data_IF_974535284567
#
_entry.id   IF_974535284567
#
_cell.length_a   1.000
_cell.length_b   1.000
_cell.length_c   1.000
_cell.angle_alpha   90.00
_cell.angle_beta   90.00
_cell.angle_gamma   90.00
#
_symmetry.space_group_name_H-M   'P 1'
#
loop_
_entity.id
_entity.type
_entity.pdbx_description
1 polymer ?
#
# COMPACT_ATOMS: atom_id res chain seq x y z
N UNK A 1 1.40 8.79 -13.67
CA UNK A 1 0.93 8.69 -12.98
C UNK A 1 0.09 9.07 -12.52
N UNK A 2 0.47 8.81 -11.65
CA UNK A 2 -0.60 9.28 -10.45
C UNK A 2 -0.17 10.14 -9.76
N UNK A 3 -1.49 10.34 -9.79
CA UNK A 3 -2.26 11.77 -10.01
C UNK A 3 -1.89 12.45 -8.63
N UNK A 4 -1.98 12.84 -7.58
CA UNK A 4 -2.01 13.30 -7.15
C UNK A 4 -2.33 13.16 -6.55
N UNK A 5 -2.93 13.50 -5.49
CA UNK A 5 -2.58 13.50 -4.46
C UNK A 5 -3.79 13.99 -3.49
N UNK A 6 -4.24 15.01 -2.99
CA UNK A 6 -5.47 14.84 -2.40
C UNK A 6 -6.35 13.55 -2.45
N UNK A 7 -7.70 14.34 -2.94
CA UNK A 7 -8.42 13.40 -3.46
C UNK A 7 -8.69 12.06 -3.77
N UNK A 8 -7.67 11.84 -4.84
CA UNK A 8 -7.28 10.50 -4.75
C UNK A 8 -6.56 10.11 -3.62
N UNK A 9 -5.71 10.35 -2.65
CA UNK A 9 -5.44 9.41 -2.18
C UNK A 9 -6.44 9.16 -0.82
N UNK A 10 -7.53 10.37 -0.69
CA UNK A 10 -8.22 9.92 0.52
C UNK A 10 -9.02 8.86 0.13
N UNK A 11 -9.61 8.21 -1.06
CA UNK A 11 -10.00 7.01 -1.31
C UNK A 11 -9.65 5.58 -0.81
N UNK A 12 -8.61 5.50 -0.74
CA UNK A 12 -7.29 5.04 -0.53
C UNK A 12 -7.59 4.63 1.08
N UNK A 13 -8.37 5.07 1.29
CA UNK A 13 -8.61 5.25 3.34
C UNK A 13 -9.92 4.75 3.20
N UNK A 14 -10.21 2.63 3.33
CA UNK A 14 -11.36 2.41 3.79
C UNK A 14 -11.90 2.20 4.92
N UNK A 15 -12.68 3.82 4.95
CA UNK A 15 -13.61 3.85 6.17
C UNK A 15 -13.13 5.32 6.67
N UNK A 16 -13.37 5.30 7.94
CA UNK A 16 -13.47 6.98 8.13
C UNK A 16 -12.21 7.69 8.07
N UNK A 17 -12.38 8.93 7.30
CA UNK A 17 -11.02 9.04 6.56
C UNK A 17 -10.64 10.32 8.31
N UNK A 18 -9.71 10.60 8.96
CA UNK A 18 -9.22 10.91 10.07
C UNK A 18 -7.90 12.16 9.67
N UNK A 19 -7.47 12.96 10.24
CA UNK A 19 -5.92 13.26 9.85
C UNK A 19 -5.07 12.22 10.03
N UNK A 20 -5.03 11.38 11.26
CA UNK A 20 -4.48 10.36 11.93
C UNK A 20 -4.30 9.26 10.29
N UNK A 21 -5.07 8.97 9.96
CA UNK A 21 -4.96 8.23 9.13
C UNK A 21 -4.57 8.19 7.91
N UNK A 22 -4.65 9.77 7.79
CA UNK A 22 -4.13 10.20 6.35
C UNK A 22 -2.68 10.34 6.71
N UNK A 23 -2.03 10.50 7.64
CA UNK A 23 -0.61 10.57 7.71
C UNK A 23 -0.27 9.45 7.17
N UNK A 24 -0.46 7.81 8.16
CA UNK A 24 -0.04 7.29 7.74
C UNK A 24 -0.35 6.48 6.41
N UNK A 25 -1.17 6.83 5.86
CA UNK A 25 -1.08 6.57 4.22
C UNK A 25 -0.46 7.20 3.60
N UNK A 26 -0.13 8.65 3.71
CA UNK A 26 0.90 8.84 3.03
C UNK A 26 2.46 8.96 3.19
N UNK A 27 2.76 8.18 4.23
CA UNK A 27 3.91 8.28 4.80
C UNK A 27 4.40 6.84 4.12
N UNK A 28 3.22 5.54 4.53
CA UNK A 28 3.17 4.11 3.88
C UNK A 28 3.21 4.47 1.95
N UNK A 29 2.50 5.19 1.63
CA UNK A 29 2.29 5.45 0.06
C UNK A 29 3.71 5.94 -0.44
N UNK A 30 4.43 7.15 0.20
CA UNK A 30 5.75 7.57 0.21
C UNK A 30 6.88 6.43 0.06
N UNK A 31 6.77 5.62 1.04
CA UNK A 31 8.15 4.50 0.90
C UNK A 31 7.45 3.82 -0.37
N UNK A 32 6.12 3.43 -0.47
CA UNK A 32 6.09 2.00 -1.65
C UNK A 32 6.67 2.92 -2.94
N UNK A 33 6.54 4.15 -3.12
CA UNK A 33 6.97 4.41 -3.89
C UNK A 33 8.22 4.85 -4.10
N UNK A 34 9.59 5.40 -3.04
CA UNK A 34 10.53 5.44 -3.10
C UNK A 34 11.45 3.94 -3.04
N UNK A 35 10.72 2.72 -2.75
CA UNK A 35 11.19 1.28 -2.84
C UNK A 35 11.17 0.96 -4.45
N UNK A 36 9.37 1.45 -5.19
CA UNK A 36 9.84 1.37 -6.20
C UNK A 36 11.07 2.27 -7.40
N UNK A 37 11.11 2.99 -6.66
CA UNK A 37 12.01 4.16 -7.59
C UNK A 37 13.53 3.85 -7.42
N UNK A 38 13.94 3.90 -6.42
CA UNK A 38 15.19 2.97 -6.08
C UNK A 38 16.02 1.54 -6.74
N UNK A 39 14.57 0.76 -6.59
CA UNK A 39 14.88 -0.61 -7.69
C UNK A 39 14.46 -0.25 -8.54
N UNK A 40 14.52 0.54 -8.96
CA UNK A 40 14.47 0.67 -10.71
C UNK A 40 13.11 0.18 -11.38
N UNK A 41 12.57 -0.50 -10.76
CA UNK A 41 10.79 -0.63 -11.15
C UNK A 41 9.64 0.36 -11.81
N UNK A 42 9.83 1.43 -11.56
CA UNK A 42 8.58 2.39 -12.01
C UNK A 42 8.29 2.50 -13.22
N UNK A 43 9.05 2.03 -14.38
CA UNK A 43 8.83 1.97 -15.89
C UNK A 43 7.91 0.65 -16.19
N UNK A 44 8.26 -0.29 -15.18
CA UNK A 44 7.10 -1.56 -15.20
C UNK A 44 5.63 -1.74 -14.66
N UNK A 45 5.65 -0.71 -13.75
CA UNK A 45 4.55 -0.68 -13.43
C UNK A 45 3.25 0.23 -13.73
N UNK A 46 2.23 0.27 -13.95
CA UNK A 46 1.25 0.64 -14.43
C UNK A 46 0.81 2.17 -13.73
N UNK A 47 0.52 1.45 -12.74
CA UNK A 47 -0.36 1.99 -11.15
C UNK A 47 0.27 1.42 -9.90
N UNK A 48 0.55 2.08 -8.97
CA UNK A 48 1.65 1.29 -7.57
C UNK A 48 0.75 2.32 -6.34
N UNK A 49 -0.12 1.96 -5.32
CA UNK A 49 -0.40 2.51 -4.19
C UNK A 49 -0.66 1.69 -3.00
N UNK A 50 -0.33 2.54 -1.68
CA UNK A 50 -0.44 1.70 -0.37
C UNK A 50 -2.06 2.34 -0.69
N UNK A 51 -3.00 1.03 0.20
CA UNK A 51 -4.24 1.16 0.86
C UNK A 51 -4.36 1.20 2.13
N UNK A 52 -4.81 1.87 3.35
CA UNK A 52 -5.68 1.52 4.12
C UNK A 52 -6.90 1.14 4.81
N UNK A 53 -6.87 -0.18 4.87
CA UNK A 53 -8.12 -0.50 5.51
C UNK A 53 -8.85 -0.32 6.73
N UNK A 54 -8.74 1.30 7.08
CA UNK A 54 -9.20 1.19 8.63
C UNK A 54 -9.81 0.53 9.88
N UNK A 55 -10.81 0.41 9.15
CA UNK A 55 -11.80 -0.36 9.90
C UNK A 55 -10.79 -1.90 10.99
N UNK A 56 -10.00 -2.42 10.06
CA UNK A 56 -8.85 -3.49 10.20
C UNK A 56 -7.93 -3.21 11.55
N UNK A 57 -7.91 -3.96 12.15
CA UNK A 57 -6.71 -3.55 13.31
C UNK A 57 -6.01 -4.95 13.53
N UNK A 58 -4.83 -5.04 13.77
CA UNK A 58 -4.69 -6.33 14.08
C UNK A 58 -3.42 -6.49 15.23
N UNK A 59 -3.39 -8.21 15.58
CA UNK A 59 -2.18 -8.28 16.70
C UNK A 59 -1.23 -7.76 16.06
N UNK A 60 -0.39 -7.52 16.81
CA UNK A 60 1.77 -7.62 16.59
C UNK A 60 2.08 -7.69 17.77
N UNK A 61 3.58 -7.65 17.67
CA UNK A 61 4.70 -7.97 18.73
C UNK A 61 6.01 -7.04 18.29
N UNK A 62 5.66 -6.04 19.43
CA UNK A 62 7.03 -5.14 19.64
C UNK A 62 7.44 -5.16 20.51
N UNK A 63 9.10 -5.33 20.47
CA UNK A 63 9.67 -5.82 21.94
C UNK A 63 9.01 -7.27 22.59
N UNK A 64 8.77 -6.37 23.70
CA UNK A 64 7.93 -7.47 24.47
C UNK A 64 6.47 -7.12 24.53
N UNK A 65 6.10 -6.20 24.01
CA UNK A 65 4.48 -5.63 23.99
C UNK A 65 4.15 -6.22 22.59
N UNK A 66 2.24 -6.43 23.18
CA UNK A 66 1.48 -6.74 21.83
C UNK A 66 0.90 -5.63 21.59
N UNK A 67 0.84 -5.38 20.03
CA UNK A 67 0.12 -3.95 19.89
C UNK A 67 -0.77 -4.55 19.14
N UNK A 68 -1.68 -3.36 18.70
CA UNK A 68 -2.99 -3.50 17.54
C UNK A 68 -3.25 -2.74 17.20
N UNK A 69 -2.49 -2.39 15.68
CA UNK A 69 -2.32 -1.64 15.30
C UNK A 69 -2.64 -1.47 13.87
N UNK A 70 -2.94 -0.89 13.02
CA UNK A 70 -3.33 -0.66 11.42
C UNK A 70 -2.41 -2.20 10.47
N UNK A 71 -3.60 -2.46 9.49
CA UNK A 71 -2.48 -3.06 8.30
C UNK A 71 -2.68 -2.20 7.39
N UNK A 72 -1.45 -2.00 6.75
CA UNK A 72 -1.53 -1.22 5.13
C UNK A 72 -1.49 -2.26 4.19
N UNK A 73 -2.07 -2.13 3.05
CA UNK A 73 -1.91 -2.97 1.89
C UNK A 73 -1.08 -2.49 0.71
N UNK A 74 -0.65 -3.33 0.00
CA UNK A 74 0.22 -2.78 -1.07
C UNK A 74 -0.78 -3.02 -2.18
N UNK A 75 -0.85 -2.17 -3.53
CA UNK A 75 -1.67 -2.71 -5.08
C UNK A 75 0.00 -2.38 -5.93
N UNK A 76 0.33 -2.88 -6.81
CA UNK A 76 0.83 -2.61 -8.00
C UNK A 76 0.20 -3.34 -8.90
N UNK A 77 0.28 -2.78 -10.03
CA UNK A 77 -0.16 -3.87 -11.49
C UNK A 77 -0.15 -2.94 -12.90
N UNK A 78 0.35 -3.62 -13.67
CA UNK A 78 0.44 -3.59 -14.78
C UNK A 78 -0.87 -3.73 -15.76
N UNK A 79 -0.65 -3.18 -16.81
CA UNK A 79 -2.24 -2.94 -18.08
C UNK A 79 -1.50 -1.87 -19.07
N UNK A 80 -2.26 -1.87 -19.89
CA UNK A 80 -2.14 -1.56 -21.19
C UNK A 80 -3.03 -1.08 -21.39
N UNK A 81 -4.18 -0.67 -20.93
CA UNK A 81 -5.32 -0.20 -21.64
C UNK A 81 -6.28 0.01 -20.14
N UNK A 82 -6.06 -0.45 -19.18
CA UNK A 82 -6.52 -0.23 -17.59
C UNK A 82 -7.96 -1.15 -17.59
N UNK A 83 -8.43 -1.66 -18.64
CA UNK A 83 -9.46 -2.23 -19.13
C UNK A 83 -9.59 -3.52 -17.71
N UNK A 84 -8.59 -4.14 -18.54
CA UNK A 84 -7.64 -5.68 -17.47
C UNK A 84 -6.21 -4.90 -16.88
N UNK A 85 -6.08 -6.04 -16.16
CA UNK A 85 -4.72 -5.35 -15.34
C UNK A 85 -4.91 -6.80 -14.46
N UNK A 86 -3.27 -7.13 -14.62
CA UNK A 86 -2.21 -7.72 -13.63
C UNK A 86 -1.62 -7.17 -12.31
N UNK A 87 -1.71 -7.70 -11.29
CA UNK A 87 -0.41 -7.31 -10.37
C UNK A 87 0.66 -8.02 -10.56
N UNK A 88 1.47 -6.81 -10.11
CA UNK A 88 2.76 -6.86 -10.71
C UNK A 88 3.35 -7.96 -9.81
N UNK A 89 4.48 -8.58 -10.12
CA UNK A 89 4.99 -9.91 -9.53
C UNK A 89 6.62 -9.24 -9.17
N UNK A 90 6.08 -8.35 -7.78
CA UNK A 90 8.05 -7.53 -7.15
C UNK A 90 8.29 -8.86 -6.62
N UNK A 91 9.83 -8.69 -7.31
CA UNK A 91 10.89 -9.86 -6.15
C UNK A 91 10.77 -9.84 -5.43
N UNK A 92 10.53 -11.14 -4.42
CA UNK A 92 10.00 -11.21 -2.55
C UNK A 92 11.14 -10.01 -1.84
N UNK A 93 12.39 -9.92 -2.56
CA UNK A 93 13.22 -8.76 -1.31
C UNK A 93 12.67 -7.76 -1.19
N UNK A 94 12.09 -7.21 -2.81
CA UNK A 94 11.00 -5.93 -2.73
C UNK A 94 10.05 -6.16 -1.99
N UNK A 95 9.34 -6.61 -1.61
CA UNK A 95 8.26 -6.73 -0.92
C UNK A 95 8.46 -6.67 0.92
N UNK A 96 9.56 -7.70 0.67
CA UNK A 96 10.26 -7.59 2.46
C UNK A 96 10.75 -6.28 2.59
N UNK A 97 11.24 -5.32 1.39
CA UNK A 97 12.02 -3.93 2.00
C UNK A 97 10.60 -3.06 2.44
N UNK A 98 9.48 -3.08 1.48
CA UNK A 98 8.45 -2.94 1.69
C UNK A 98 8.10 -2.72 3.14
N UNK A 99 7.48 -3.90 3.62
CA UNK A 99 7.04 -4.05 4.71
C UNK A 99 7.77 -4.10 5.85
N UNK A 100 9.22 -4.37 5.93
CA UNK A 100 10.18 -4.15 6.85
C UNK A 100 10.07 -2.17 7.31
N UNK A 101 10.70 -1.58 5.91
CA UNK A 101 10.16 0.09 5.98
C UNK A 101 8.91 0.72 6.83
N UNK A 102 7.51 -0.04 5.98
CA UNK A 102 6.14 0.27 6.60
C UNK A 102 6.29 0.74 8.27
N UNK A 103 6.64 -0.97 8.30
CA UNK A 103 6.85 -1.25 9.82
C UNK A 103 7.65 -0.75 10.83
N UNK A 104 8.97 -0.61 10.41
CA UNK A 104 9.28 0.17 11.07
C UNK A 104 9.10 2.03 11.19
N UNK A 105 8.97 2.35 10.05
CA UNK A 105 8.93 3.93 9.76
C UNK A 105 7.47 4.65 10.46
N UNK A 106 6.52 3.82 9.74
CA UNK A 106 5.48 4.48 10.08
C UNK A 106 4.26 3.68 11.57
N UNK A 107 4.47 4.97 12.19
CA UNK A 107 4.15 4.66 13.43
C UNK A 107 2.08 4.22 13.49
N UNK A 108 2.41 3.44 14.06
CA UNK A 108 0.87 2.52 13.93
C UNK A 108 0.81 1.31 13.16
N UNK A 109 1.66 1.20 12.42
CA UNK A 109 1.17 0.58 11.50
C UNK A 109 2.01 -1.30 11.65
N UNK A 110 1.65 -2.22 12.14
CA UNK A 110 2.10 -3.30 12.15
C UNK A 110 1.80 -4.79 11.03
N UNK A 111 1.62 -4.27 10.62
CA UNK A 111 0.72 -5.44 9.18
C UNK A 111 1.13 -4.81 7.87
N UNK A 112 1.67 -5.60 6.63
CA UNK A 112 1.70 -5.08 5.50
C UNK A 112 1.36 -6.22 4.69
N UNK A 113 0.36 -6.35 3.58
CA UNK A 113 0.17 -7.01 2.57
C UNK A 113 0.13 -6.95 1.50
N UNK A 114 0.10 -7.57 0.92
CA UNK A 114 -0.18 -7.22 -0.72
C UNK A 114 -1.10 -7.76 -1.78
N UNK A 115 -1.89 -7.16 -1.83
CA UNK A 115 -3.03 -7.66 -3.06
C UNK A 115 -2.69 -8.23 -4.34
N UNK A 116 -3.10 -9.58 -4.50
CA UNK A 116 -2.46 -10.13 -6.05
C UNK A 116 -3.40 -10.62 -6.98
N UNK A 117 -4.71 -10.03 -6.41
CA UNK A 117 -5.84 -10.24 -7.13
C UNK A 117 -5.53 -8.87 -8.02
N UNK A 118 -6.13 -9.91 -9.82
CA UNK A 118 -6.04 -9.37 -11.18
C UNK A 118 -7.70 -8.27 -11.52
N UNK A 119 -7.56 -7.57 -12.21
CA UNK A 119 -8.43 -7.11 -12.47
C UNK A 119 -8.69 -7.56 -14.10
N UNK A 120 -10.16 -8.63 -14.13
CA UNK A 120 -11.04 -8.88 -13.93
C UNK A 120 -10.56 -10.31 -12.70
N UNK A 121 -11.20 -10.34 -11.84
CA UNK A 121 -12.51 -10.10 -11.21
C UNK A 121 -12.61 -8.43 -10.11
N UNK A 122 -11.67 -7.98 -9.97
CA UNK A 122 -11.16 -6.99 -8.70
C UNK A 122 -11.13 -5.97 -10.02
N UNK A 123 -10.98 -4.86 -8.90
CA UNK A 123 -10.63 -2.98 -9.78
C UNK A 123 -9.17 -2.76 -9.11
N UNK A 124 -9.04 -1.76 -10.05
CA UNK A 124 -7.22 -1.80 -9.86
C UNK A 124 -7.41 -1.02 -8.17
N UNK A 125 -8.27 0.03 -8.04
CA UNK A 125 -8.44 1.00 -6.66
C UNK A 125 -9.78 0.15 -5.98
N UNK A 126 -9.27 0.01 -4.59
CA UNK A 126 -10.40 -0.50 -3.72
C UNK A 126 -11.53 0.18 -3.65
N UNK A 127 -12.07 1.25 -4.10
CA UNK A 127 -13.18 2.09 -3.82
C UNK A 127 -13.50 3.28 -4.84
#
# INVERSE_FOLDING_TARGET
>A
RQPFPGPGLAIRIIGEITPERLDILRKADAIVREVIKERGLYNEIWQSFAILPAAIRSVGVMGDERTYDYTVGIRAVTSSDGMTADYFRFPWEVLEEMSRRICNEVKGVNRVVYDITSKPPSTIEWE
#
